data_IF_317489531896
#
_entry.id   IF_317489531896
#
_cell.length_a   1.000
_cell.length_b   1.000
_cell.length_c   1.000
_cell.angle_alpha   90.00
_cell.angle_beta   90.00
_cell.angle_gamma   90.00
#
_symmetry.space_group_name_H-M   'P 1'
#
loop_
_entity.id
_entity.type
_entity.pdbx_description
1 polymer ?
#
# COMPACT_ATOMS: atom_id res chain seq x y z
N UNK A 1 -30.98 10.98 -13.19
CA UNK A 1 -30.05 10.60 -14.42
C UNK A 1 -29.28 8.78 -13.79
N UNK A 2 -29.33 8.10 -14.69
CA UNK A 2 -28.75 6.65 -14.34
C UNK A 2 -27.34 6.52 -14.12
N UNK A 3 -26.49 7.49 -14.90
CA UNK A 3 -25.26 7.52 -15.44
C UNK A 3 -24.15 8.37 -14.42
N UNK A 4 -25.48 9.51 -14.05
CA UNK A 4 -24.30 10.45 -12.97
C UNK A 4 -23.41 9.91 -12.76
N UNK A 5 -23.22 8.97 -11.67
CA UNK A 5 -22.45 8.44 -10.85
C UNK A 5 -20.85 7.85 -11.84
N UNK A 6 -21.14 6.92 -12.99
CA UNK A 6 -20.04 6.90 -13.75
C UNK A 6 -19.71 8.51 -14.38
N UNK A 7 -20.18 9.36 -14.61
CA UNK A 7 -19.69 10.25 -14.98
C UNK A 7 -19.00 11.60 -13.99
N UNK A 8 -19.41 11.35 -12.88
CA UNK A 8 -18.69 11.60 -11.68
C UNK A 8 -17.26 11.08 -11.45
N UNK A 9 -17.32 9.60 -11.30
CA UNK A 9 -16.21 9.07 -11.57
C UNK A 9 -15.17 9.12 -12.53
N UNK A 10 -15.12 8.92 -13.45
CA UNK A 10 -14.97 9.05 -14.76
C UNK A 10 -13.99 10.58 -14.45
N UNK A 11 -14.36 11.78 -14.11
CA UNK A 11 -14.60 13.02 -13.96
C UNK A 11 -12.91 13.09 -13.19
N UNK A 12 -13.45 12.55 -12.02
CA UNK A 12 -12.41 12.46 -10.50
C UNK A 12 -11.47 11.49 -10.38
N UNK A 13 -11.95 10.19 -11.12
CA UNK A 13 -10.06 9.20 -11.37
C UNK A 13 -9.96 8.85 -12.66
N UNK A 14 -11.17 8.91 -13.52
CA UNK A 14 -10.55 7.92 -14.90
C UNK A 14 -10.12 8.96 -16.12
N UNK A 15 -9.18 10.28 -15.32
CA UNK A 15 -8.32 10.83 -16.16
C UNK A 15 -8.91 11.83 -17.24
N UNK A 16 -10.27 12.06 -17.17
CA UNK A 16 -11.02 12.42 -18.26
C UNK A 16 -11.31 14.16 -17.82
N UNK A 17 -11.17 15.12 -18.26
CA UNK A 17 -11.62 16.54 -18.40
C UNK A 17 -13.02 17.29 -18.07
N UNK A 18 -12.92 18.70 -17.97
CA UNK A 18 -14.65 19.08 -17.93
C UNK A 18 -14.68 19.14 -19.51
N UNK A 19 -14.28 19.10 -20.51
CA UNK A 19 -14.07 19.34 -21.89
C UNK A 19 -14.80 17.64 -22.30
N UNK A 20 -14.86 16.93 -21.77
CA UNK A 20 -15.16 15.51 -21.95
C UNK A 20 -16.31 15.21 -21.45
N UNK A 21 -16.95 15.97 -21.03
CA UNK A 21 -18.37 15.47 -19.97
C UNK A 21 -19.40 15.16 -21.38
N UNK A 22 -19.66 15.96 -22.05
CA UNK A 22 -20.59 15.27 -23.57
C UNK A 22 -20.20 14.53 -23.87
N UNK A 23 -18.54 14.06 -24.43
CA UNK A 23 -18.22 12.86 -24.78
C UNK A 23 -18.55 11.71 -23.73
N UNK A 24 -18.38 11.67 -22.18
CA UNK A 24 -18.50 10.47 -21.98
C UNK A 24 -19.89 10.29 -21.04
N UNK A 25 -20.98 11.36 -21.55
CA UNK A 25 -22.38 11.39 -21.51
C UNK A 25 -22.93 10.67 -22.61
N UNK A 26 -22.30 10.47 -23.49
CA UNK A 26 -22.95 9.85 -24.62
C UNK A 26 -22.33 8.46 -24.96
N UNK A 27 -21.01 8.29 -24.57
CA UNK A 27 -20.49 6.55 -24.01
C UNK A 27 -21.52 6.23 -23.56
N UNK A 28 -21.11 7.01 -22.33
CA UNK A 28 -22.27 5.70 -21.09
C UNK A 28 -23.64 5.66 -21.15
N UNK A 29 -24.45 6.23 -21.67
CA UNK A 29 -25.72 6.08 -22.45
C UNK A 29 -26.01 4.76 -23.56
N UNK A 30 -24.69 4.89 -24.32
CA UNK A 30 -24.91 3.75 -24.98
C UNK A 30 -24.30 2.18 -25.00
N UNK A 31 -24.02 2.35 -23.53
CA UNK A 31 -23.46 1.09 -22.84
C UNK A 31 -24.89 0.70 -22.14
N UNK A 32 -24.81 -0.98 -21.68
CA UNK A 32 -26.41 -1.38 -20.84
C UNK A 32 -25.42 -1.93 -19.74
N UNK A 33 -24.43 -2.55 -19.99
CA UNK A 33 -23.55 -3.27 -18.78
C UNK A 33 -23.18 -2.57 -17.80
N UNK A 34 -22.99 -2.55 -16.86
CA UNK A 34 -22.88 -1.89 -15.77
C UNK A 34 -20.91 -2.23 -15.39
N UNK A 35 -20.31 -3.52 -15.64
CA UNK A 35 -18.73 -3.91 -16.40
C UNK A 35 -18.37 -2.57 -17.00
N UNK A 36 -18.87 -2.65 -18.45
CA UNK A 36 -18.46 -1.75 -19.37
C UNK A 36 -18.70 -0.28 -19.08
N UNK A 37 -19.45 -0.10 -17.85
CA UNK A 37 -19.76 1.52 -17.61
C UNK A 37 -18.50 1.97 -16.55
N UNK A 38 -18.15 1.31 -15.88
CA UNK A 38 -17.20 0.76 -14.66
C UNK A 38 -15.63 0.80 -15.62
N UNK A 39 -15.54 -0.04 -16.54
CA UNK A 39 -14.38 -0.04 -17.13
C UNK A 39 -13.53 1.16 -18.18
N UNK A 40 -15.14 1.60 -18.71
CA UNK A 40 -14.72 3.27 -19.19
C UNK A 40 -14.21 4.04 -18.24
N UNK A 41 -14.89 4.19 -17.36
CA UNK A 41 -14.52 5.58 -16.25
C UNK A 41 -13.10 4.87 -15.21
N UNK A 42 -12.66 3.95 -15.64
CA UNK A 42 -11.41 3.38 -14.36
C UNK A 42 -10.41 4.05 -15.56
N UNK A 43 -9.35 4.62 -14.85
CA UNK A 43 -8.11 5.11 -15.53
C UNK A 43 -7.51 4.10 -15.70
N UNK A 44 -6.85 4.77 -16.85
CA UNK A 44 -5.61 3.66 -17.24
C UNK A 44 -4.42 3.69 -16.16
N UNK A 45 -3.85 2.69 -16.65
CA UNK A 45 -2.68 2.35 -15.54
C UNK A 45 -1.55 3.12 -15.73
N UNK A 46 -1.28 4.15 -17.12
CA UNK A 46 -0.20 4.98 -17.12
C UNK A 46 -1.03 6.39 -16.55
N UNK A 47 -1.87 7.05 -16.23
CA UNK A 47 -2.90 8.24 -15.60
C UNK A 47 -3.18 7.76 -13.94
N UNK A 48 -3.55 6.34 -13.55
CA UNK A 48 -3.25 5.98 -12.07
C UNK A 48 -2.16 6.36 -11.53
N UNK A 49 -0.79 5.64 -11.81
CA UNK A 49 0.72 5.64 -12.00
C UNK A 49 1.44 7.10 -11.56
N UNK A 50 0.54 7.71 -12.70
CA UNK A 50 1.23 9.23 -12.83
C UNK A 50 0.45 9.94 -12.03
N UNK A 51 -0.81 9.69 -11.53
CA UNK A 51 -1.37 11.13 -10.75
C UNK A 51 -1.35 10.61 -9.07
N UNK A 52 -0.67 9.33 -8.90
CA UNK A 52 -0.43 8.60 -7.81
C UNK A 52 1.18 9.47 -7.28
N UNK A 53 2.01 9.26 -8.17
CA UNK A 53 3.42 9.80 -8.34
C UNK A 53 3.66 10.87 -8.27
N UNK A 54 2.63 12.45 -8.85
CA UNK A 54 2.25 13.18 -8.47
C UNK A 54 1.98 13.83 -6.69
N UNK A 55 0.76 12.97 -6.68
CA UNK A 55 0.38 13.23 -4.98
C UNK A 55 1.80 13.14 -4.19
N UNK A 56 2.22 12.01 -4.23
CA UNK A 56 3.06 11.52 -3.52
C UNK A 56 4.65 12.09 -3.26
N UNK A 57 4.77 13.22 -4.56
CA UNK A 57 5.65 14.07 -4.49
C UNK A 57 5.65 15.47 -4.22
N UNK A 58 4.24 16.05 -4.22
CA UNK A 58 3.69 17.72 -3.89
C UNK A 58 2.92 17.47 -3.05
N UNK A 59 2.72 16.32 -2.36
CA UNK A 59 1.78 16.30 -1.35
C UNK A 59 2.81 15.47 -0.11
N UNK A 60 2.22 14.22 0.16
CA UNK A 60 2.91 13.59 0.74
C UNK A 60 2.23 11.75 0.70
N UNK A 61 3.28 11.50 0.92
CA UNK A 61 3.04 9.64 0.96
C UNK A 61 1.31 9.09 1.29
N UNK A 62 0.74 9.83 2.44
CA UNK A 62 -0.57 10.04 2.91
C UNK A 62 -1.43 10.18 2.15
N UNK A 63 -1.05 11.12 1.35
CA UNK A 63 -2.39 11.50 0.42
C UNK A 63 -2.18 10.65 -1.09
N UNK A 64 -0.85 10.32 -1.45
CA UNK A 64 -0.77 9.02 -2.51
C UNK A 64 -1.94 7.80 -2.13
N UNK A 65 -1.53 7.35 -1.25
CA UNK A 65 -2.01 6.38 -1.02
C UNK A 65 -3.60 6.11 -0.17
N UNK A 66 -4.06 7.43 -0.11
CA UNK A 66 -5.75 8.08 0.34
C UNK A 66 -5.99 7.72 -0.99
N UNK A 67 -5.76 8.30 -2.04
CA UNK A 67 -6.16 8.79 -3.42
C UNK A 67 -6.64 7.12 -3.66
N UNK A 68 -5.02 6.42 -3.88
CA UNK A 68 -5.54 4.92 -4.02
C UNK A 68 -6.18 4.56 -3.47
N UNK A 69 -6.44 4.73 -2.37
CA UNK A 69 -7.49 3.47 -1.42
C UNK A 69 -8.87 4.36 -1.95
N UNK A 70 -9.46 5.37 -1.90
CA UNK A 70 -10.83 5.74 -2.21
C UNK A 70 -10.98 5.56 -3.70
N UNK A 71 -9.47 5.21 -4.54
CA UNK A 71 -10.41 4.49 -6.40
C UNK A 71 -10.65 2.99 -5.92
N UNK A 72 -10.02 2.79 -5.06
CA UNK A 72 -10.15 0.96 -4.83
C UNK A 72 -11.47 1.06 -4.71
N UNK A 73 -11.76 1.75 -3.35
CA UNK A 73 -13.24 1.17 -3.20
C UNK A 73 -14.38 1.93 -4.23
N UNK A 74 -14.03 2.81 -5.16
CA UNK A 74 -14.68 3.38 -6.02
C UNK A 74 -15.18 2.70 -7.19
N UNK A 75 -14.01 1.71 -7.82
CA UNK A 75 -13.87 1.17 -9.16
C UNK A 75 -14.21 -0.55 -8.31
N UNK A 76 -14.10 -0.95 -7.02
CA UNK A 76 -14.29 -2.13 -6.48
C UNK A 76 -12.71 -3.20 -7.22
N UNK A 77 -11.51 -2.65 -6.71
CA UNK A 77 -10.60 -3.25 -7.24
C UNK A 77 -10.06 -3.74 -6.61
N UNK A 78 -10.43 -4.34 -4.88
CA UNK A 78 -9.46 -4.69 -4.17
C UNK A 78 -9.20 -6.21 -4.47
N UNK A 79 -7.74 -6.86 -4.21
CA UNK A 79 -7.72 -7.99 -4.63
C UNK A 79 -6.71 -9.00 -3.52
N UNK A 80 -6.88 -9.39 -3.10
CA UNK A 80 -5.93 -10.59 -2.07
C UNK A 80 -4.52 -11.35 -2.73
N UNK A 81 -4.91 -11.88 -3.48
CA UNK A 81 -4.05 -12.67 -4.84
C UNK A 81 -3.72 -11.79 -5.82
N UNK A 82 -3.03 -10.57 -5.65
CA UNK A 82 -2.69 -9.70 -7.15
C UNK A 82 -1.54 -10.41 -7.59
N UNK A 83 -1.44 -10.15 -8.74
CA UNK A 83 -0.44 -10.52 -9.85
C UNK A 83 -0.22 -9.62 -11.15
N UNK A 84 1.14 -9.38 -11.59
CA UNK A 84 1.24 -8.36 -12.81
C UNK A 84 0.17 -9.20 -13.78
N UNK A 85 0.08 -10.24 -14.24
CA UNK A 85 -0.85 -10.52 -15.69
C UNK A 85 -2.54 -10.51 -14.84
N UNK A 86 -2.84 -10.27 -14.21
CA UNK A 86 -3.96 -10.17 -14.18
C UNK A 86 -4.57 -9.18 -14.22
N UNK A 87 -3.90 -7.48 -14.34
CA UNK A 87 -4.12 -6.44 -14.92
C UNK A 87 -4.83 -6.25 -16.16
N UNK A 88 -5.92 -6.12 -16.60
CA UNK A 88 -6.64 -6.20 -17.48
C UNK A 88 -7.03 -7.46 -18.24
N UNK A 89 -7.03 -8.67 -17.64
CA UNK A 89 -7.55 -10.00 -18.12
C UNK A 89 -9.24 -9.95 -18.09
N UNK A 90 -9.70 -10.74 -18.59
CA UNK A 90 -10.82 -10.97 -18.50
C UNK A 90 -11.38 -11.57 -16.77
N UNK A 91 -12.63 -10.58 -15.99
CA UNK A 91 -12.72 -10.98 -15.10
C UNK A 91 -12.13 -9.76 -13.96
N UNK A 92 -11.02 -9.15 -14.87
CA UNK A 92 -9.58 -8.25 -14.08
C UNK A 92 -9.53 -6.99 -14.78
N UNK A 93 -10.58 -6.58 -16.09
CA UNK A 93 -10.70 -5.60 -16.81
C UNK A 93 -9.91 -4.09 -16.36
N UNK A 94 -10.88 -3.84 -14.94
CA UNK A 94 -10.77 -2.77 -14.00
C UNK A 94 -9.75 -2.72 -12.91
N UNK A 95 -9.20 -4.29 -12.65
CA UNK A 95 -8.06 -4.02 -11.97
C UNK A 95 -7.35 -3.02 -12.40
N UNK A 96 -6.05 -2.52 -11.32
CA UNK A 96 -5.19 -1.59 -11.14
C UNK A 96 -4.80 -1.80 -10.01
N UNK A 97 -3.17 -1.39 -10.51
CA UNK A 97 -2.27 -1.55 -9.17
C UNK A 97 -1.25 -0.46 -9.37
N UNK A 98 -0.60 -0.14 -8.32
CA UNK A 98 0.50 1.38 -8.30
C UNK A 98 2.08 0.16 -8.28
N UNK A 99 2.60 0.74 -10.01
CA UNK A 99 3.68 0.40 -10.08
C UNK A 99 5.13 0.82 -8.76
N UNK A 100 5.85 -0.02 -9.18
CA UNK A 100 6.69 0.41 -7.48
C UNK A 100 8.30 0.17 -8.16
N UNK A 101 9.56 0.45 -8.23
CA UNK A 101 10.90 0.43 -8.40
C UNK A 101 11.02 0.02 -7.35
N UNK A 102 11.92 -1.28 -6.79
CA UNK A 102 12.45 -1.34 -5.51
C UNK A 102 13.77 -2.10 -5.92
N UNK A 103 14.97 -1.35 -5.42
CA UNK A 103 16.68 -2.08 -6.19
C UNK A 103 16.16 -2.73 -7.54
N UNK A 104 15.98 -1.41 -8.33
CA UNK A 104 15.65 -1.77 -9.67
C UNK A 104 14.79 -2.47 -10.39
N UNK A 105 14.38 -3.87 -9.06
CA UNK A 105 13.33 -4.75 -9.72
C UNK A 105 11.85 -4.06 -9.72
N UNK A 106 10.86 -4.87 -10.39
CA UNK A 106 9.51 -4.28 -10.24
C UNK A 106 8.70 -4.87 -9.64
N UNK A 107 7.71 -3.84 -8.80
CA UNK A 107 6.68 -4.15 -7.85
C UNK A 107 5.45 -3.55 -8.04
N UNK A 108 4.57 -4.26 -7.56
CA UNK A 108 3.17 -3.72 -7.52
C UNK A 108 2.64 -3.47 -6.25
N UNK A 109 1.75 -2.48 -5.90
CA UNK A 109 1.09 -2.32 -4.94
C UNK A 109 -0.50 -2.40 -4.98
N UNK A 110 -1.44 -2.73 -4.35
CA UNK A 110 -2.60 -2.88 -4.81
C UNK A 110 -2.85 -3.21 -2.98
N UNK A 111 -4.68 -2.95 -2.88
CA UNK A 111 -5.28 -2.72 -1.37
C UNK A 111 -5.74 -4.21 -1.72
N UNK A 112 -5.92 -5.00 -0.78
CA UNK A 112 -6.61 -5.93 -0.54
C UNK A 112 -7.82 -5.87 -0.11
N UNK A 113 -8.27 -5.19 0.67
CA UNK A 113 -10.06 -4.83 1.73
C UNK A 113 -10.44 -3.45 1.55
N UNK A 114 -11.22 -3.22 2.08
CA UNK A 114 -11.76 -2.15 2.64
C UNK A 114 -11.01 -1.72 3.94
N UNK A 115 -10.61 -2.72 5.01
CA UNK A 115 -9.94 -2.18 5.91
C UNK A 115 -7.96 -1.59 5.84
N UNK A 116 -8.34 -0.96 4.35
CA UNK A 116 -7.32 -0.61 4.04
C UNK A 116 -5.40 -1.17 4.42
N UNK A 117 -6.27 -2.53 4.30
CA UNK A 117 -4.92 -3.63 3.98
C UNK A 117 -4.32 -3.56 2.92
N UNK A 118 -2.96 -3.90 2.51
CA UNK A 118 -2.59 -3.79 1.11
C UNK A 118 -1.48 -4.89 1.06
N UNK A 119 -1.22 -5.10 -0.26
CA UNK A 119 -0.17 -6.25 -0.65
C UNK A 119 0.67 -5.29 -1.60
N UNK A 120 2.30 -6.17 -1.40
CA UNK A 120 3.23 -5.37 -2.00
C UNK A 120 3.53 -6.91 -2.99
N UNK A 121 3.86 -6.94 -3.95
CA UNK A 121 4.18 -8.47 -4.52
C UNK A 121 5.11 -8.32 -6.27
N UNK A 122 6.01 -8.71 -6.62
CA UNK A 122 7.31 -8.77 -7.26
C UNK A 122 6.26 -9.10 -8.45
N UNK A 123 7.13 -8.79 -9.78
CA UNK A 123 6.75 -8.98 -10.94
C UNK A 123 7.28 -10.76 -10.97
N UNK A 124 8.48 -10.74 -10.50
CA UNK A 124 9.43 -12.05 -10.77
C UNK A 124 9.43 -12.41 -9.42
N UNK A 125 9.74 -13.88 -9.20
CA UNK A 125 10.37 -13.95 -7.91
C UNK A 125 11.57 -13.52 -6.98
N UNK A 126 11.05 -12.96 -6.07
CA UNK A 126 12.25 -12.04 -5.33
C UNK A 126 12.48 -12.83 -3.62
N UNK A 127 13.36 -12.79 -3.70
CA UNK A 127 13.53 -13.18 -1.86
C UNK A 127 13.54 -11.67 -1.34
N UNK A 128 12.55 -11.67 -0.10
CA UNK A 128 12.39 -11.15 0.59
C UNK A 128 13.55 -10.78 1.71
N UNK A 129 14.14 -10.25 2.17
CA UNK A 129 15.34 -9.43 3.11
C UNK A 129 14.44 -8.12 3.52
N UNK A 130 14.96 -8.00 5.18
CA UNK A 130 15.03 -7.43 6.00
C UNK A 130 15.23 -5.50 5.37
N UNK A 131 16.38 -5.29 4.37
CA UNK A 131 16.61 -4.24 3.55
C UNK A 131 15.40 -3.83 2.46
N UNK A 132 15.05 -4.71 1.60
CA UNK A 132 13.31 -4.78 0.83
C UNK A 132 12.69 -3.72 2.23
N UNK A 133 12.17 -5.08 3.26
CA UNK A 133 10.68 -4.59 3.96
C UNK A 133 11.21 -3.06 4.64
N UNK A 134 12.47 -2.57 4.88
CA UNK A 134 12.90 -1.21 5.50
C UNK A 134 12.78 0.00 4.03
N UNK A 135 13.26 -0.24 3.13
CA UNK A 135 13.12 -0.10 1.69
C UNK A 135 11.10 0.67 1.39
N UNK A 136 10.85 -0.78 1.71
CA UNK A 136 9.07 -0.51 1.38
C UNK A 136 8.63 0.54 2.55
N UNK A 137 9.21 0.42 3.90
CA UNK A 137 8.41 0.92 4.62
C UNK A 137 9.11 3.08 5.01
N UNK A 138 9.96 2.40 4.50
CA UNK A 138 10.33 4.37 3.56
C UNK A 138 9.38 5.03 2.50
N UNK A 139 9.18 4.01 1.74
CA UNK A 139 7.71 4.65 0.74
C UNK A 139 6.58 4.80 1.80
N UNK A 140 6.54 4.16 2.58
CA UNK A 140 5.38 3.82 3.21
C UNK A 140 5.42 4.00 4.54
N UNK A 141 6.07 5.25 5.56
CA UNK A 141 6.09 5.44 6.86
C UNK A 141 4.93 5.66 7.40
N UNK A 142 3.66 5.01 7.22
CA UNK A 142 2.74 5.24 7.89
C UNK A 142 1.53 3.88 7.76
N UNK A 143 2.51 2.85 7.66
CA UNK A 143 1.74 1.46 7.37
C UNK A 143 2.78 0.79 8.04
N UNK A 144 2.66 -0.52 8.71
CA UNK A 144 3.28 -1.38 9.48
C UNK A 144 3.28 -2.80 8.34
N UNK A 145 4.69 -2.99 7.89
CA UNK A 145 4.84 -3.77 6.71
C UNK A 145 5.20 -5.60 7.41
N UNK A 146 4.43 -6.11 6.69
CA UNK A 146 4.79 -7.77 7.44
C UNK A 146 4.78 -8.73 6.51
N UNK A 147 6.04 -9.69 6.67
CA UNK A 147 6.03 -10.70 5.64
C UNK A 147 5.69 -11.96 6.66
N UNK A 148 4.63 -12.39 5.94
CA UNK A 148 3.80 -13.87 6.12
C UNK A 148 3.48 -14.98 4.69
N UNK A 149 4.43 -16.15 5.06
CA UNK A 149 4.09 -17.31 4.30
C UNK A 149 4.29 -16.38 2.60
N UNK A 150 5.22 -15.55 2.43
CA UNK A 150 5.75 -15.12 1.26
C UNK A 150 5.15 -13.96 0.83
N UNK A 151 3.89 -13.33 1.61
CA UNK A 151 3.46 -12.68 0.94
C UNK A 151 3.20 -11.01 1.94
N UNK A 152 4.02 -9.87 1.12
CA UNK A 152 4.15 -8.95 1.53
C UNK A 152 2.93 -7.84 2.18
N UNK A 153 2.80 -8.06 3.25
CA UNK A 153 1.43 -7.57 3.59
C UNK A 153 1.44 -5.70 4.29
N UNK A 154 0.70 -4.38 4.17
CA UNK A 154 0.91 -3.20 4.76
C UNK A 154 -0.63 -3.25 5.30
N UNK A 155 -0.42 -2.71 6.91
CA UNK A 155 -1.95 -2.19 7.39
C UNK A 155 -1.36 -0.90 8.15
N UNK A 156 -2.57 0.25 8.20
CA UNK A 156 -1.88 1.30 9.08
C UNK A 156 -1.45 1.24 10.35
N UNK A 157 -0.42 2.02 10.41
CA UNK A 157 0.63 1.99 11.66
C UNK A 157 -0.40 2.84 12.78
N UNK A 158 -1.30 2.46 13.16
CA UNK A 158 -2.01 2.66 14.69
C UNK A 158 -1.97 1.77 15.40
N UNK A 159 -1.58 2.44 16.65
CA UNK A 159 -1.34 1.60 17.84
C UNK A 159 -2.08 2.43 19.30
N UNK A 160 -3.03 1.17 19.74
CA UNK A 160 -3.72 1.66 20.94
C UNK A 160 -3.35 2.54 21.80
N UNK A 161 -1.92 2.77 22.09
CA UNK A 161 -1.37 3.57 23.40
C UNK A 161 0.25 3.22 22.51
N UNK A 162 0.55 4.91 23.37
CA UNK A 162 2.04 5.48 23.05
C UNK A 162 3.06 4.51 23.47
N UNK A 163 4.01 4.73 23.17
CA UNK A 163 5.18 3.59 23.54
C UNK A 163 5.89 4.49 24.55
N UNK A 164 6.16 3.54 25.64
CA UNK A 164 6.87 4.08 26.78
C UNK A 164 8.81 3.74 26.42
N UNK A 165 9.29 4.22 26.67
CA UNK A 165 10.94 4.16 26.88
C UNK A 165 11.22 3.03 27.83
N UNK A 166 11.38 1.85 27.49
CA UNK A 166 12.18 0.89 28.68
C UNK A 166 13.74 0.73 28.87
N UNK A 167 14.50 1.11 27.73
CA UNK A 167 15.72 0.33 28.04
C UNK A 167 16.77 0.90 26.69
N UNK A 168 17.79 1.42 26.71
CA UNK A 168 18.84 1.07 25.44
C UNK A 168 19.41 -0.58 25.68
N UNK A 169 19.37 -0.86 24.87
CA UNK A 169 19.34 -2.61 24.46
C UNK A 169 21.09 -2.56 24.11
N UNK A 170 21.67 -1.60 22.88
CA UNK A 170 23.04 -1.32 22.80
C UNK A 170 22.91 0.36 22.90
N UNK A 171 24.71 0.96 21.95
CA UNK A 171 24.24 1.92 22.17
C UNK A 171 23.85 2.72 20.29
N UNK A 172 23.08 1.97 19.63
CA UNK A 172 22.56 1.50 18.72
C UNK A 172 20.91 1.58 18.48
N UNK A 173 20.52 1.02 19.39
CA UNK A 173 19.44 0.37 19.73
C UNK A 173 18.37 0.53 21.02
N UNK A 174 17.43 1.10 20.97
CA UNK A 174 16.34 1.61 21.96
C UNK A 174 14.84 0.31 22.00
N UNK A 175 15.37 0.40 23.03
CA UNK A 175 13.41 -0.58 23.66
C UNK A 175 12.45 0.31 24.21
N UNK A 176 11.08 0.70 23.31
CA UNK A 176 9.83 1.07 23.84
C UNK A 176 9.04 -0.01 24.14
N UNK A 177 8.00 0.02 24.51
CA UNK A 177 7.00 -0.74 24.67
C UNK A 177 5.21 0.03 25.02
N UNK A 178 4.42 -0.69 24.22
CA UNK A 178 3.17 -0.50 25.06
C UNK A 178 2.45 -1.69 25.19
N UNK A 179 1.01 -1.60 24.89
CA UNK A 179 0.04 -2.42 25.47
C UNK A 179 -0.08 -3.40 24.60
N UNK A 180 0.73 -3.68 23.34
CA UNK A 180 0.42 -4.53 22.60
C UNK A 180 2.16 -4.92 21.81
N UNK A 181 2.82 -3.87 22.03
CA UNK A 181 3.97 -4.07 21.05
C UNK A 181 5.37 -3.83 21.74
N UNK A 182 6.21 -4.52 21.82
CA UNK A 182 7.58 -3.88 22.22
C UNK A 182 8.48 -3.56 20.62
N UNK A 183 8.91 -2.38 20.74
CA UNK A 183 9.46 -1.64 19.24
C UNK A 183 10.88 -1.27 19.56
N UNK A 184 11.75 -2.15 18.99
CA UNK A 184 12.83 -1.65 18.72
C UNK A 184 13.15 -0.36 17.38
N UNK A 185 13.88 0.53 18.08
CA UNK A 185 14.19 1.44 17.30
C UNK A 185 15.97 1.91 17.02
N UNK A 186 16.10 2.17 15.83
CA UNK A 186 17.40 2.31 15.59
C UNK A 186 17.93 2.72 14.43
N UNK A 187 19.36 3.12 13.92
CA UNK A 187 19.99 3.23 12.60
C UNK A 187 20.56 2.13 11.65
N UNK A 188 20.66 1.46 12.87
CA UNK A 188 21.41 0.15 11.77
C UNK A 188 20.28 -1.17 11.83
N UNK A 189 20.16 -1.44 10.24
CA UNK A 189 19.42 -2.65 10.55
C UNK A 189 19.38 -4.39 11.27
N UNK A 190 20.69 -3.91 10.97
CA UNK A 190 21.76 -5.73 11.72
C UNK A 190 21.78 -5.70 13.20
N UNK A 191 21.98 -4.42 13.98
CA UNK A 191 21.98 -4.36 15.17
C UNK A 191 20.27 -4.58 15.51
N UNK A 192 19.27 -3.69 15.27
CA UNK A 192 18.13 -3.61 15.44
C UNK A 192 17.56 -5.26 15.40
N UNK A 193 18.38 -6.30 14.20
CA UNK A 193 17.41 -7.75 13.94
C UNK A 193 18.20 -8.35 15.17
N UNK A 194 19.22 -8.49 15.07
CA UNK A 194 19.92 -9.10 16.33
C UNK A 194 19.05 -9.08 18.30
N UNK A 195 18.56 -7.68 17.72
CA UNK A 195 18.16 -7.11 19.43
C UNK A 195 16.94 -8.08 19.40
N UNK A 196 16.21 -7.99 17.98
CA UNK A 196 15.05 -8.15 18.01
C UNK A 196 14.99 -9.96 18.06
N UNK A 197 15.71 -10.68 17.72
CA UNK A 197 16.05 -12.50 18.00
C UNK A 197 16.47 -11.97 19.00
N UNK A 198 17.19 -11.88 20.23
CA UNK A 198 17.87 -12.14 21.37
C UNK A 198 16.55 -12.27 22.11
N UNK A 199 15.49 -10.70 21.85
CA UNK A 199 14.27 -11.09 22.68
C UNK A 199 13.46 -12.30 22.25
N UNK A 200 12.96 -12.92 21.26
CA UNK A 200 12.35 -13.62 20.76
C UNK A 200 11.36 -13.26 20.23
N UNK A 201 10.40 -13.89 19.17
CA UNK A 201 9.28 -13.50 18.75
C UNK A 201 8.77 -14.69 18.31
N UNK A 202 7.18 -14.92 18.60
CA UNK A 202 6.28 -15.73 18.02
C UNK A 202 5.50 -15.83 16.61
N UNK A 203 4.90 -14.49 16.51
CA UNK A 203 4.61 -13.68 15.26
C UNK A 203 5.45 -13.21 14.68
N UNK A 204 5.33 -12.98 13.04
CA UNK A 204 6.16 -12.39 12.37
C UNK A 204 6.39 -10.70 12.74
N UNK A 205 8.13 -10.52 12.57
CA UNK A 205 8.16 -8.42 12.56
C UNK A 205 7.70 -8.06 12.09
N UNK A 206 6.44 -6.96 12.76
CA UNK A 206 6.46 -6.08 11.49
C UNK A 206 7.22 -4.72 11.85
N UNK A 207 7.08 -4.05 10.66
CA UNK A 207 8.83 -3.66 9.74
C UNK A 207 8.03 -2.02 9.88
N UNK A 208 8.50 -1.12 10.28
CA UNK A 208 7.90 0.38 10.21
C UNK A 208 9.58 1.54 10.30
N UNK A 209 9.33 2.56 9.36
CA UNK A 209 10.30 3.62 9.77
C UNK A 209 9.87 4.86 9.98
N UNK A 210 10.51 6.08 10.52
CA UNK A 210 10.18 7.36 10.90
C UNK A 210 11.78 8.14 10.13
N UNK A 211 11.66 8.58 9.02
CA UNK A 211 13.03 9.47 8.36
C UNK A 211 14.02 8.21 7.80
N UNK A 212 15.09 8.74 8.83
CA UNK A 212 16.16 7.45 8.84
C UNK A 212 15.95 6.22 9.62
N UNK A 213 15.06 6.07 10.83
CA UNK A 213 15.17 5.56 11.82
C UNK A 213 14.30 4.44 11.49
N UNK A 214 14.60 3.23 11.87
CA UNK A 214 14.22 1.97 11.46
C UNK A 214 13.52 1.11 12.86
N UNK A 215 12.25 0.42 12.71
CA UNK A 215 11.45 0.41 13.13
C UNK A 215 11.12 -1.09 13.35
N UNK A 216 11.58 -1.80 14.45
CA UNK A 216 11.12 -3.34 14.37
C UNK A 216 10.22 -3.24 15.34
N UNK A 217 8.68 -3.91 15.26
CA UNK A 217 7.68 -4.27 16.37
C UNK A 217 7.74 -5.38 16.43
N UNK A 218 7.81 -6.41 17.73
CA UNK A 218 7.36 -7.56 18.40
C UNK A 218 6.02 -7.46 18.84
N UNK A 219 4.85 -7.95 18.33
CA UNK A 219 3.76 -8.52 18.90
C UNK A 219 3.97 -8.71 20.23
N UNK A 220 3.50 -8.58 21.11
CA UNK A 220 3.22 -9.17 22.64
C UNK A 220 2.56 -10.00 22.95
N UNK A 221 2.84 -11.95 22.73
CA UNK A 221 1.82 -12.81 22.33
C UNK A 221 1.51 -12.96 24.03
N UNK A 222 0.17 -13.65 24.38
CA UNK A 222 -0.51 -14.14 25.13
C UNK A 222 -1.39 -15.00 24.35
#
# INVERSE_FOLDING_TARGET
MTDKKWIDLGMKYGGFMAQDHIFLENRLAALTDVKDKRLLVTPPASVLNAYFAELYQKRSPKDATDYFFELSKAFDIFEENPDFQLEGKNGYENFRFIRLNLSGKSFGFSYKNDAEEAIIFSEFPVKVTAELMFEIAQIFPHYLLVEEDGKLTMKPAQFQSEFEKVKDLTALTEQAENGEYIRLSGYNIEDLLEQAEEIGFLSPLCFGRDGRKHFIYITKGF
#
